data_IF_632016835473
#
_entry.id   IF_632016835473
#
_cell.length_a   1.000
_cell.length_b   1.000
_cell.length_c   1.000
_cell.angle_alpha   90.00
_cell.angle_beta   90.00
_cell.angle_gamma   90.00
#
_symmetry.space_group_name_H-M   'P 1'
#
loop_
_entity.id
_entity.type
_entity.pdbx_description
1 polymer ?
#
# COMPACT_ATOMS: atom_id res chain seq x y z
N UNK A 1 -26.96 37.33 -64.31
CA UNK A 1 -27.24 37.31 -62.46
C UNK A 1 -26.68 38.53 -62.05
N UNK A 2 -28.08 38.46 -61.49
CA UNK A 2 -27.51 40.38 -60.73
C UNK A 2 -26.63 40.07 -59.48
N UNK A 3 -25.90 41.38 -59.81
CA UNK A 3 -25.26 41.43 -58.46
C UNK A 3 -25.27 40.99 -57.03
N UNK A 4 -26.74 41.43 -56.91
CA UNK A 4 -27.62 40.73 -55.41
C UNK A 4 -27.49 39.03 -55.31
N UNK A 5 -27.64 38.53 -56.92
CA UNK A 5 -27.78 37.10 -56.62
C UNK A 5 -26.13 36.83 -56.46
N UNK A 6 -25.42 37.57 -56.95
CA UNK A 6 -23.85 37.04 -56.76
C UNK A 6 -23.56 37.27 -54.87
N UNK A 7 -24.04 38.15 -54.55
CA UNK A 7 -23.67 38.01 -52.78
C UNK A 7 -24.05 37.42 -52.15
N UNK A 8 -25.42 37.08 -52.58
CA UNK A 8 -26.76 35.89 -51.85
C UNK A 8 -25.36 34.54 -51.96
N UNK A 9 -24.93 34.46 -53.15
CA UNK A 9 -24.07 33.14 -53.28
C UNK A 9 -23.39 32.87 -52.81
N UNK A 10 -22.12 33.99 -52.53
CA UNK A 10 -21.63 34.14 -51.71
C UNK A 10 -21.33 34.60 -50.32
N UNK A 11 -22.42 34.71 -49.67
CA UNK A 11 -23.04 34.38 -48.30
C UNK A 11 -23.66 32.95 -47.96
N UNK A 12 -23.76 32.53 -49.07
CA UNK A 12 -24.79 30.99 -48.65
C UNK A 12 -23.23 29.62 -48.28
N UNK A 13 -22.23 30.16 -49.70
CA UNK A 13 -21.12 29.11 -49.74
C UNK A 13 -20.06 29.67 -48.27
N UNK A 14 -19.98 31.09 -48.14
CA UNK A 14 -19.48 30.89 -46.65
C UNK A 14 -19.95 30.48 -45.66
N UNK A 15 -21.38 30.51 -45.40
CA UNK A 15 -21.64 29.69 -44.56
C UNK A 15 -21.70 28.37 -44.41
N UNK A 16 -21.73 27.85 -45.67
CA UNK A 16 -21.02 26.05 -45.85
C UNK A 16 -20.17 25.93 -45.37
N UNK A 17 -19.31 26.98 -45.53
CA UNK A 17 -17.62 26.64 -44.88
C UNK A 17 -17.70 26.66 -43.89
N UNK A 18 -18.20 27.80 -42.99
CA UNK A 18 -18.43 27.97 -41.39
C UNK A 18 -18.21 26.56 -41.05
N UNK A 19 -19.78 25.84 -41.82
CA UNK A 19 -20.37 24.64 -40.96
C UNK A 19 -19.77 23.61 -41.05
N UNK A 20 -18.81 23.19 -42.46
CA UNK A 20 -17.63 22.30 -42.47
C UNK A 20 -16.48 22.72 -41.63
N UNK A 21 -16.00 23.27 -41.24
CA UNK A 21 -14.84 23.99 -40.53
C UNK A 21 -15.60 23.11 -38.77
N UNK A 22 -16.59 23.21 -38.52
CA UNK A 22 -16.88 24.15 -37.45
C UNK A 22 -17.25 22.01 -37.06
N UNK A 23 -17.91 21.22 -37.95
CA UNK A 23 -17.98 19.62 -38.19
C UNK A 23 -16.37 19.23 -37.90
N UNK A 24 -15.64 19.69 -38.75
CA UNK A 24 -14.25 19.25 -38.80
C UNK A 24 -13.82 19.52 -37.34
N UNK A 25 -13.81 20.40 -36.59
CA UNK A 25 -13.55 20.71 -35.33
C UNK A 25 -13.86 20.05 -34.13
N UNK A 26 -15.37 19.47 -34.23
CA UNK A 26 -16.38 18.75 -33.35
C UNK A 26 -15.57 17.18 -33.26
N UNK A 27 -15.15 16.60 -35.01
CA UNK A 27 -14.58 15.56 -35.03
C UNK A 27 -12.81 15.33 -34.50
N UNK A 28 -12.45 16.58 -34.23
CA UNK A 28 -10.66 16.46 -34.05
C UNK A 28 -10.93 16.45 -32.38
N UNK A 29 -12.01 16.50 -31.31
CA UNK A 29 -11.92 16.73 -30.58
C UNK A 29 -12.72 15.34 -30.16
N UNK A 30 -12.71 14.48 -30.95
CA UNK A 30 -13.40 13.36 -30.18
C UNK A 30 -11.80 12.91 -29.45
N UNK A 31 -12.19 12.66 -28.20
CA UNK A 31 -11.48 11.56 -27.07
C UNK A 31 -10.23 11.19 -27.66
N UNK A 32 -8.67 11.74 -27.48
CA UNK A 32 -7.31 11.09 -27.02
C UNK A 32 -7.76 10.51 -25.70
N UNK A 33 -8.73 9.56 -25.57
CA UNK A 33 -8.34 8.67 -24.31
C UNK A 33 -7.89 7.56 -24.98
N UNK A 34 -6.49 7.22 -24.94
CA UNK A 34 -6.01 5.81 -25.04
C UNK A 34 -6.51 5.49 -24.33
N UNK A 35 -7.33 4.40 -25.21
CA UNK A 35 -7.36 3.31 -24.02
C UNK A 35 -6.18 2.17 -24.08
N UNK A 36 -5.80 2.04 -23.11
CA UNK A 36 -4.43 1.53 -22.43
C UNK A 36 -5.10 0.33 -22.61
N UNK A 37 -4.67 -0.83 -23.56
CA UNK A 37 -4.81 -1.91 -23.77
C UNK A 37 -4.08 -2.47 -22.86
N UNK A 38 -4.34 -2.64 -21.24
CA UNK A 38 -3.98 -3.59 -20.33
C UNK A 38 -3.20 -4.84 -21.02
N UNK A 39 -2.20 -5.26 -21.36
CA UNK A 39 -1.63 -6.39 -21.46
C UNK A 39 -1.51 -7.50 -20.60
N UNK A 40 -2.34 -8.81 -20.67
CA UNK A 40 -2.50 -9.49 -19.58
C UNK A 40 -1.47 -10.04 -19.46
N UNK A 41 -0.08 -10.02 -20.03
CA UNK A 41 1.34 -10.67 -19.72
C UNK A 41 1.95 -9.97 -18.82
N UNK A 42 1.85 -8.73 -18.94
CA UNK A 42 2.28 -7.67 -17.65
C UNK A 42 1.87 -7.89 -15.91
N UNK A 43 0.56 -7.99 -16.28
CA UNK A 43 -0.39 -8.17 -14.90
C UNK A 43 0.31 -8.75 -14.27
N UNK A 44 0.67 -8.55 -12.74
CA UNK A 44 1.37 -8.91 -11.59
C UNK A 44 0.73 -9.75 -10.63
N UNK A 45 -0.39 -8.67 -10.64
CA UNK A 45 -1.54 -8.64 -9.49
C UNK A 45 -2.33 -8.13 -9.81
N UNK A 46 -4.45 -8.91 -9.06
CA UNK A 46 -5.46 -7.98 -9.66
C UNK A 46 -6.51 -7.58 -8.22
N UNK A 47 -6.56 -6.76 -7.71
CA UNK A 47 -7.26 -6.95 -6.36
C UNK A 47 -8.31 -6.20 -6.78
N UNK A 48 -9.88 -6.90 -6.18
CA UNK A 48 -11.02 -6.47 -6.36
C UNK A 48 -11.50 -5.38 -5.46
N UNK A 49 -12.25 -4.11 -5.34
CA UNK A 49 -12.96 -3.25 -4.44
C UNK A 49 -13.32 -2.18 -5.07
N UNK A 50 -14.63 -1.79 -4.55
CA UNK A 50 -15.55 -0.73 -4.53
C UNK A 50 -14.17 0.25 -3.96
N UNK A 51 -14.00 1.11 -5.17
CA UNK A 51 -12.90 2.49 -4.69
C UNK A 51 -13.37 3.40 -4.87
N UNK A 52 -14.81 3.74 -5.15
CA UNK A 52 -15.34 4.98 -5.53
C UNK A 52 -16.51 5.11 -4.34
N UNK A 53 -17.02 4.21 -3.87
CA UNK A 53 -18.19 4.44 -2.92
C UNK A 53 -19.67 4.43 -3.53
N UNK A 54 -19.60 3.60 -5.23
CA UNK A 54 -20.67 3.22 -5.67
C UNK A 54 -21.42 2.01 -5.69
N UNK A 55 -20.93 0.93 -4.78
CA UNK A 55 -21.18 -0.19 -4.46
C UNK A 55 -21.15 -0.98 -5.23
N UNK A 56 -19.96 -0.32 -6.45
CA UNK A 56 -19.89 -2.40 -7.41
C UNK A 56 -18.12 -2.07 -7.20
N UNK A 57 -18.13 -3.27 -7.40
CA UNK A 57 -16.92 -3.69 -7.73
C UNK A 57 -15.51 -3.14 -8.90
N UNK A 58 -14.79 -2.06 -8.59
CA UNK A 58 -13.78 -1.95 -9.64
C UNK A 58 -12.46 -3.08 -9.33
N UNK A 59 -11.51 -2.61 -10.60
CA UNK A 59 -10.49 -3.41 -10.15
C UNK A 59 -9.35 -2.41 -10.29
N UNK A 60 -7.89 -3.01 -9.15
CA UNK A 60 -6.57 -2.54 -8.99
C UNK A 60 -5.43 -3.27 -9.58
N UNK A 61 -4.94 -3.07 -10.62
CA UNK A 61 -3.73 -3.66 -11.39
C UNK A 61 -2.44 -3.19 -10.74
N UNK A 62 -1.34 -4.07 -11.33
CA UNK A 62 -0.39 -3.92 -10.66
C UNK A 62 0.57 -4.67 -12.14
N UNK A 63 1.66 -3.40 -12.84
CA UNK A 63 1.96 -3.72 -14.33
C UNK A 63 3.70 -3.57 -13.81
N UNK A 64 4.28 -3.97 -14.75
CA UNK A 64 6.12 -3.45 -14.64
C UNK A 64 5.53 -2.61 -15.94
N UNK A 65 6.71 -1.33 -15.88
CA UNK A 65 6.78 -0.43 -16.77
C UNK A 65 8.78 -1.39 -17.16
N UNK A 66 8.67 -0.17 -18.62
CA UNK A 66 9.98 -0.34 -19.39
C UNK A 66 11.04 -0.96 -18.06
N UNK A 67 11.46 -0.37 -17.08
CA UNK A 67 12.56 -0.17 -16.23
C UNK A 67 12.42 -0.95 -14.86
N UNK A 68 11.27 -2.11 -15.41
CA UNK A 68 10.79 -2.72 -13.55
C UNK A 68 10.20 -2.25 -12.77
N UNK A 69 9.78 -0.56 -13.12
CA UNK A 69 8.90 -0.04 -12.19
C UNK A 69 7.64 -0.22 -11.87
N UNK A 70 7.14 -0.20 -10.75
CA UNK A 70 5.86 -0.46 -10.71
C UNK A 70 4.89 1.02 -11.16
N UNK A 71 3.81 0.28 -11.88
CA UNK A 71 2.80 1.08 -12.20
C UNK A 71 1.55 0.61 -11.85
N UNK A 72 0.75 1.04 -11.06
CA UNK A 72 -0.67 0.95 -10.48
C UNK A 72 -1.66 1.70 -11.44
N UNK A 73 -2.78 0.96 -11.88
CA UNK A 73 -4.11 1.41 -12.14
C UNK A 73 -5.19 0.96 -11.81
N UNK A 74 -6.07 1.71 -11.52
CA UNK A 74 -7.12 1.39 -11.41
C UNK A 74 -8.21 1.79 -12.02
N UNK A 75 -8.84 0.61 -12.71
CA UNK A 75 -10.07 0.80 -13.35
C UNK A 75 -11.37 0.42 -12.67
N UNK A 76 -12.02 1.99 -12.79
CA UNK A 76 -13.12 1.98 -12.45
C UNK A 76 -14.88 2.62 -13.43
N UNK A 77 -15.57 1.99 -13.76
CA UNK A 77 -16.63 2.25 -14.56
C UNK A 77 -16.35 2.41 -16.23
N UNK A 78 -15.46 1.29 -16.02
CA UNK A 78 -14.02 1.62 -17.74
C UNK A 78 -13.77 2.35 -18.23
N UNK A 79 -13.05 3.32 -16.81
CA UNK A 79 -12.17 4.26 -17.09
C UNK A 79 -11.05 3.87 -16.19
N UNK A 80 -9.75 4.22 -16.81
CA UNK A 80 -8.44 3.61 -15.94
C UNK A 80 -7.72 4.81 -15.21
N UNK A 81 -7.89 5.06 -13.85
CA UNK A 81 -6.76 6.01 -13.49
C UNK A 81 -5.53 5.25 -13.03
N UNK A 82 -4.01 6.30 -13.30
CA UNK A 82 -3.18 6.13 -12.77
C UNK A 82 -2.80 6.15 -11.14
N UNK A 83 -2.69 5.75 -10.58
CA UNK A 83 -1.99 6.26 -8.89
C UNK A 83 -0.72 6.87 -9.61
N UNK A 84 -0.65 8.26 -9.50
CA UNK A 84 0.72 8.96 -9.73
C UNK A 84 1.40 9.36 -8.49
N UNK A 85 2.32 8.69 -8.61
CA UNK A 85 3.26 8.86 -7.04
C UNK A 85 3.49 10.66 -6.94
N UNK A 86 3.64 11.12 -5.89
CA UNK A 86 4.51 12.36 -5.08
C UNK A 86 5.39 12.89 -6.08
N UNK A 87 5.77 13.75 -6.59
CA UNK A 87 6.88 14.66 -7.40
C UNK A 87 8.02 14.25 -6.79
N UNK A 88 8.00 14.37 -5.35
CA UNK A 88 9.57 14.09 -4.37
C UNK A 88 9.95 12.73 -4.47
N UNK A 89 8.79 12.09 -4.51
CA UNK A 89 9.88 10.37 -4.25
C UNK A 89 9.80 10.14 -6.16
N UNK A 90 8.69 10.64 -6.56
CA UNK A 90 8.21 10.35 -8.33
C UNK A 90 8.59 8.95 -8.91
N UNK A 91 8.43 7.85 -7.82
CA UNK A 91 8.39 6.58 -8.43
C UNK A 91 7.16 5.84 -7.25
N UNK A 92 6.45 4.39 -7.27
CA UNK A 92 6.16 3.57 -6.77
C UNK A 92 7.05 2.53 -6.32
N UNK A 93 8.15 2.39 -6.92
CA UNK A 93 9.11 1.62 -6.26
C UNK A 93 9.43 0.66 -7.49
N UNK A 94 10.60 -0.27 -7.87
CA UNK A 94 11.06 -1.15 -8.66
C UNK A 94 10.47 -2.69 -8.14
N UNK A 95 10.28 -3.49 -8.88
CA UNK A 95 10.07 -4.65 -8.96
C UNK A 95 11.95 -5.27 -8.45
N UNK A 96 11.42 -6.25 -7.40
CA UNK A 96 12.34 -6.77 -6.50
C UNK A 96 11.67 -8.67 -6.08
N UNK A 97 12.15 -9.34 -6.35
CA UNK A 97 11.93 -10.86 -6.29
C UNK A 97 11.74 -10.86 -4.36
N UNK A 98 12.62 -10.10 -3.66
CA UNK A 98 12.66 -10.73 -2.10
C UNK A 98 11.92 -9.38 -1.75
N UNK A 99 11.51 -8.27 -2.06
CA UNK A 99 10.63 -7.19 -2.13
C UNK A 99 9.67 -6.53 -2.84
N UNK A 100 8.66 -7.59 -3.07
CA UNK A 100 7.44 -7.28 -3.75
C UNK A 100 7.11 -6.15 -3.35
N UNK A 101 5.85 -5.70 -4.01
CA UNK A 101 5.00 -4.50 -3.61
C UNK A 101 3.64 -5.00 -2.99
N UNK A 102 3.11 -4.54 -1.90
CA UNK A 102 2.08 -4.90 -1.46
C UNK A 102 1.30 -3.64 -1.57
N UNK A 103 -0.01 -3.62 -1.12
CA UNK A 103 -1.32 -3.11 -1.07
C UNK A 103 -2.48 -3.41 -0.12
N UNK A 104 -2.56 -2.49 0.96
CA UNK A 104 -3.60 -2.78 1.51
C UNK A 104 -5.01 -1.33 1.11
N UNK A 105 -5.92 -1.89 1.29
CA UNK A 105 -6.92 -1.03 0.72
C UNK A 105 -7.77 -0.51 2.43
N UNK A 106 -8.03 0.32 3.17
CA UNK A 106 -8.63 0.68 4.41
C UNK A 106 -9.40 1.73 4.31
N UNK A 107 -10.62 2.17 4.69
CA UNK A 107 -11.39 3.16 4.76
C UNK A 107 -10.55 3.79 6.10
N UNK A 108 -9.78 5.05 5.84
CA UNK A 108 -9.13 5.77 6.49
C UNK A 108 -10.02 7.23 6.95
N UNK A 109 -11.31 7.84 6.66
CA UNK A 109 -12.30 8.52 6.91
C UNK A 109 -13.89 8.24 7.33
N UNK A 110 -13.64 7.24 6.98
CA UNK A 110 -15.31 6.59 7.38
C UNK A 110 -16.46 6.90 6.54
N UNK A 111 -15.78 7.21 5.07
CA UNK A 111 -16.97 7.60 3.91
C UNK A 111 -17.55 6.41 2.90
N UNK A 112 -16.80 4.96 3.62
CA UNK A 112 -16.81 3.86 3.01
C UNK A 112 -16.16 4.02 1.57
N UNK A 113 -15.04 4.61 1.16
CA UNK A 113 -14.07 4.73 -0.04
C UNK A 113 -13.07 4.71 0.97
N UNK A 114 -12.21 3.51 0.17
CA UNK A 114 -11.23 2.72 0.60
C UNK A 114 -9.98 3.52 -0.06
N UNK A 115 -9.14 3.90 0.92
CA UNK A 115 -7.80 4.82 0.72
C UNK A 115 -6.78 3.34 0.54
N UNK A 116 -5.87 3.55 -0.71
CA UNK A 116 -4.73 2.43 -0.88
C UNK A 116 -3.66 2.70 -0.19
N UNK A 117 -3.30 2.02 0.73
CA UNK A 117 -1.69 1.99 0.67
C UNK A 117 -1.06 1.52 0.07
N UNK A 118 0.15 1.70 -0.26
CA UNK A 118 1.16 0.95 -1.03
C UNK A 118 2.36 1.11 -0.56
N UNK A 119 3.30 0.14 -0.22
CA UNK A 119 4.52 -0.33 0.08
C UNK A 119 5.38 -1.52 -0.96
N UNK A 120 6.57 -0.57 -1.08
CA UNK A 120 7.28 -1.12 -1.79
C UNK A 120 8.65 -1.02 -1.64
N UNK A 121 9.92 -0.78 -2.49
CA UNK A 121 11.10 -0.32 -2.55
C UNK A 121 11.34 -0.13 -3.82
N UNK A 122 12.90 1.21 -3.72
CA UNK A 122 13.38 1.76 -4.66
C UNK A 122 14.88 1.75 -4.55
N UNK A 123 15.92 0.72 -5.01
CA UNK A 123 17.41 1.06 -4.78
C UNK A 123 17.50 0.29 -3.20
N UNK A 124 16.82 -0.29 -2.56
CA UNK A 124 16.82 -0.95 -1.64
C UNK A 124 16.42 -0.21 -0.25
N UNK A 125 16.07 0.96 -0.39
CA UNK A 125 15.24 1.78 -0.07
C UNK A 125 13.62 1.36 0.02
N UNK A 126 13.42 1.13 1.55
CA UNK A 126 11.55 1.61 1.35
C UNK A 126 11.06 2.68 1.30
N UNK A 127 9.41 2.71 0.65
CA UNK A 127 8.85 3.63 -0.11
C UNK A 127 7.44 3.19 0.27
N UNK A 128 6.68 4.02 0.81
CA UNK A 128 5.22 4.02 1.28
C UNK A 128 4.69 4.98 0.49
N UNK A 129 3.31 5.20 0.05
CA UNK A 129 2.13 5.92 -0.18
C UNK A 129 1.05 5.63 0.24
N UNK A 130 -0.02 6.78 0.41
CA UNK A 130 -1.04 6.56 0.21
C UNK A 130 -1.59 7.74 -0.68
N UNK A 131 -2.83 6.93 -1.21
CA UNK A 131 -3.92 7.16 -2.58
C UNK A 131 -4.90 7.34 -1.55
N UNK A 132 -5.76 8.75 -2.23
CA UNK A 132 -7.01 8.94 -2.22
C UNK A 132 -7.84 8.71 -3.75
N UNK A 133 -8.99 8.65 -3.50
CA UNK A 133 -10.06 8.73 -4.30
C UNK A 133 -10.78 9.90 -4.28
N UNK A 134 -10.54 11.36 -5.26
CA UNK A 134 -11.00 12.86 -5.62
C UNK A 134 -12.19 12.80 -6.27
N UNK A 135 -12.90 11.54 -6.71
CA UNK A 135 -14.01 11.94 -7.79
C UNK A 135 -13.41 11.81 -8.82
N UNK A 136 -12.21 12.14 -9.25
CA UNK A 136 -11.64 12.26 -10.75
C UNK A 136 -9.92 11.29 -11.02
N UNK A 137 -9.82 10.63 -9.68
CA UNK A 137 -8.57 10.57 -10.06
C UNK A 137 -7.98 10.18 -8.49
N UNK A 138 -6.88 9.62 -8.46
CA UNK A 138 -6.20 9.43 -6.81
C UNK A 138 -4.99 10.02 -6.76
N UNK A 139 -5.46 10.72 -5.29
CA UNK A 139 -4.13 12.15 -5.18
C UNK A 139 -3.22 11.41 -4.34
N UNK A 140 -2.22 11.00 -4.34
CA UNK A 140 -1.32 10.81 -3.21
C UNK A 140 -0.70 11.84 -2.21
N UNK A 141 -1.75 11.54 -0.93
CA UNK A 141 -1.80 12.18 0.00
C UNK A 141 -0.64 12.20 1.36
N UNK A 142 0.21 11.32 0.77
CA UNK A 142 1.30 10.78 2.05
C UNK A 142 2.28 9.91 1.11
N UNK A 143 3.28 10.51 1.32
CA UNK A 143 4.87 9.24 1.08
C UNK A 143 5.72 9.02 2.01
N UNK A 144 6.68 8.34 2.15
CA UNK A 144 7.43 7.92 3.08
C UNK A 144 8.45 6.97 2.70
N UNK A 145 10.12 7.16 3.15
CA UNK A 145 11.04 6.11 2.86
C UNK A 145 11.27 5.47 4.12
N UNK A 146 10.42 5.17 5.16
CA UNK A 146 9.96 4.38 6.30
C UNK A 146 9.93 3.16 6.07
N UNK A 147 10.04 2.09 6.67
CA UNK A 147 10.23 1.18 6.69
C UNK A 147 8.76 -0.07 7.44
N UNK A 148 8.19 0.79 8.26
CA UNK A 148 6.99 0.15 9.00
C UNK A 148 5.75 1.48 8.92
N UNK A 149 4.98 1.13 8.74
CA UNK A 149 3.65 1.50 8.23
C UNK A 149 2.20 0.91 8.91
N UNK A 150 1.88 1.56 9.84
CA UNK A 150 0.18 1.02 10.15
C UNK A 150 -1.20 1.62 10.67
N UNK A 151 -1.97 1.24 10.91
CA UNK A 151 -3.14 1.21 11.36
C UNK A 151 -3.85 1.12 12.36
N UNK A 152 -4.04 2.24 13.31
CA UNK A 152 -4.76 2.03 14.55
C UNK A 152 -6.06 2.78 14.68
N UNK A 153 -6.91 1.84 15.71
CA UNK A 153 -8.60 2.57 15.28
C UNK A 153 -8.99 2.05 14.21
N UNK A 154 -8.38 1.13 13.43
CA UNK A 154 -8.33 0.56 12.22
C UNK A 154 -9.87 0.09 11.44
N UNK A 155 -10.89 -0.19 12.53
CA UNK A 155 -12.21 -0.58 12.23
C UNK A 155 -13.31 -0.45 13.10
N UNK A 156 -12.63 0.58 14.68
CA UNK A 156 -13.29 0.83 15.38
C UNK A 156 -14.51 2.25 15.68
N UNK A 157 -15.08 2.67 16.40
CA UNK A 157 -15.75 3.89 16.39
C UNK A 157 -15.15 5.01 16.03
N UNK A 158 -13.85 5.06 16.40
CA UNK A 158 -12.26 6.07 16.34
C UNK A 158 -11.95 6.43 15.34
N UNK A 159 -11.78 7.56 14.34
CA UNK A 159 -11.06 7.83 13.52
C UNK A 159 -9.56 7.37 13.51
N UNK A 160 -9.60 6.40 12.36
CA UNK A 160 -7.96 5.70 12.44
C UNK A 160 -6.76 6.57 12.56
N UNK A 161 -6.28 6.16 12.79
CA UNK A 161 -5.06 7.23 12.72
C UNK A 161 -3.53 6.24 12.08
N UNK A 162 -2.96 6.94 11.18
CA UNK A 162 -1.90 6.55 10.21
C UNK A 162 -0.52 6.42 11.32
N UNK A 163 0.33 5.27 11.43
CA UNK A 163 1.42 5.59 11.77
C UNK A 163 2.94 4.82 10.93
N UNK A 164 3.73 5.89 11.18
CA UNK A 164 4.80 5.73 9.81
C UNK A 164 6.58 5.75 10.91
N UNK A 165 7.13 4.85 10.71
CA UNK A 165 8.65 4.99 11.20
C UNK A 165 9.30 4.04 10.73
N UNK A 166 10.64 4.01 11.30
CA UNK A 166 11.37 3.25 10.87
C UNK A 166 11.95 2.04 11.90
N UNK A 167 12.28 0.85 11.99
CA UNK A 167 13.02 0.35 12.47
C UNK A 167 14.17 1.19 13.76
N UNK A 168 14.11 1.05 14.91
CA UNK A 168 15.38 1.59 15.44
C UNK A 168 15.20 2.68 15.57
N UNK A 169 13.80 4.00 14.98
CA UNK A 169 13.56 5.36 15.51
C UNK A 169 13.04 5.22 16.92
N UNK A 170 13.28 6.49 17.83
CA UNK A 170 12.78 6.67 19.29
C UNK A 170 10.99 6.65 19.21
N UNK A 171 10.62 6.67 20.32
CA UNK A 171 8.98 7.08 19.95
C UNK A 171 8.34 8.24 19.74
N UNK A 172 9.40 8.95 20.11
CA UNK A 172 9.10 10.87 19.30
C UNK A 172 9.31 10.82 18.11
N UNK A 173 9.87 10.33 17.06
CA UNK A 173 10.10 10.32 15.72
C UNK A 173 8.80 9.28 14.96
N UNK A 174 7.85 9.09 15.51
CA UNK A 174 6.46 7.88 14.69
C UNK A 174 6.00 9.44 14.35
N UNK A 175 5.57 8.95 12.89
CA UNK A 175 4.86 10.28 12.60
C UNK A 175 3.82 9.32 12.49
N UNK A 176 2.87 10.69 12.72
CA UNK A 176 1.40 10.50 12.70
C UNK A 176 0.33 10.82 12.27
N UNK A 177 -0.52 10.67 11.62
CA UNK A 177 -1.28 10.85 10.63
C UNK A 177 -2.93 10.65 10.85
N UNK A 178 -4.11 12.01 10.61
CA UNK A 178 -5.19 11.50 10.41
C UNK A 178 -5.53 12.03 9.18
N UNK A 179 -6.62 11.20 8.66
CA UNK A 179 -7.19 11.81 7.36
C UNK A 179 -8.74 12.17 7.72
N UNK A 180 -8.90 13.38 8.02
CA UNK A 180 -10.28 13.89 8.80
C UNK A 180 -10.59 15.15 7.61
N UNK A 181 -12.13 14.77 7.90
CA UNK A 181 -12.93 15.91 6.58
C UNK A 181 -11.88 16.11 5.44
N UNK A 182 -12.05 15.15 4.81
CA UNK A 182 -10.80 15.47 3.42
C UNK A 182 -9.89 15.72 3.50
N UNK A 183 -9.52 16.07 4.85
CA UNK A 183 -7.70 16.64 4.82
C UNK A 183 -6.83 15.72 5.22
N UNK A 184 -5.69 15.45 4.96
CA UNK A 184 -4.93 14.44 5.41
C UNK A 184 -4.12 15.84 6.88
N UNK A 185 -3.71 15.31 7.91
CA UNK A 185 -3.43 16.04 8.73
C UNK A 185 -2.54 14.99 9.67
N UNK A 186 -0.99 15.97 10.41
CA UNK A 186 -0.43 15.69 10.78
C UNK A 186 -0.58 15.89 12.65
N UNK A 187 -0.50 14.89 12.87
CA UNK A 187 -1.20 14.63 14.02
C UNK A 187 0.56 14.28 15.55
N UNK A 188 1.28 14.14 14.91
CA UNK A 188 2.59 13.95 15.65
C UNK A 188 2.58 14.18 17.34
N UNK A 189 1.92 15.28 17.87
CA UNK A 189 1.52 15.30 19.08
C UNK A 189 0.82 14.41 19.58
N UNK A 190 0.69 13.50 19.48
CA UNK A 190 -0.70 12.32 19.61
C UNK A 190 0.52 11.22 20.38
N UNK A 191 -0.12 10.88 21.56
CA UNK A 191 0.73 10.13 21.93
C UNK A 191 0.13 8.33 21.68
N UNK A 192 -0.63 8.29 20.81
CA UNK A 192 -0.40 6.87 20.59
C UNK A 192 0.59 5.99 20.13
N UNK A 193 0.68 5.12 20.27
CA UNK A 193 1.67 3.97 20.13
C UNK A 193 1.26 3.11 19.40
N UNK A 194 2.09 2.36 18.62
CA UNK A 194 2.09 1.54 17.84
C UNK A 194 2.00 0.40 18.53
N UNK A 195 0.39 -0.81 18.20
CA UNK A 195 0.26 -1.54 18.70
C UNK A 195 0.89 -2.88 18.79
N UNK A 196 1.95 -3.69 19.97
CA UNK A 196 2.44 -4.70 20.66
C UNK A 196 3.74 -4.85 19.58
N UNK A 197 4.39 -2.83 19.60
CA UNK A 197 5.85 -2.76 19.22
C UNK A 197 6.48 -3.58 20.15
N UNK A 198 6.79 -3.56 21.50
CA UNK A 198 7.96 -4.14 22.24
C UNK A 198 7.55 -5.94 21.91
N UNK A 199 7.09 -6.60 22.04
CA UNK A 199 6.97 -8.30 21.52
C UNK A 199 7.08 -8.40 19.58
N UNK A 200 6.89 -7.39 18.97
CA UNK A 200 7.46 -7.39 17.63
C UNK A 200 8.72 -6.68 17.30
N UNK A 201 9.38 -5.89 18.24
CA UNK A 201 10.67 -5.62 18.07
C UNK A 201 11.70 -6.95 18.72
N UNK A 202 10.94 -7.07 19.62
CA UNK A 202 11.93 -8.64 20.05
C UNK A 202 11.85 -9.70 19.25
N UNK A 203 10.76 -10.09 18.42
CA UNK A 203 10.65 -10.86 17.91
C UNK A 203 11.55 -10.98 16.25
N UNK A 204 11.69 -9.73 15.73
CA UNK A 204 12.83 -9.07 14.83
C UNK A 204 13.98 -9.48 15.20
N UNK A 205 14.20 -9.14 16.36
CA UNK A 205 15.57 -9.03 16.65
C UNK A 205 16.16 -11.14 16.88
N UNK A 206 15.27 -11.63 17.61
CA UNK A 206 15.20 -13.11 18.07
C UNK A 206 15.53 -13.57 15.94
N UNK A 207 14.63 -13.08 14.72
CA UNK A 207 14.73 -13.61 13.61
C UNK A 207 16.29 -12.87 12.72
N UNK A 208 16.37 -11.88 13.45
CA UNK A 208 17.68 -11.10 12.61
C UNK A 208 19.07 -12.01 13.54
N UNK A 209 18.93 -12.64 14.38
CA UNK A 209 20.49 -13.47 14.73
C UNK A 209 20.71 -14.27 14.05
N UNK A 210 21.90 -14.38 13.67
CA UNK A 210 22.85 -15.55 12.92
C UNK A 210 22.85 -16.93 13.42
N UNK A 211 22.18 -17.26 15.12
CA UNK A 211 22.10 -18.34 15.61
C UNK A 211 20.70 -18.68 15.89
N UNK A 212 20.51 -19.88 16.26
CA UNK A 212 19.29 -20.12 17.01
C UNK A 212 19.32 -20.04 18.51
N UNK A 213 18.10 -19.73 18.60
CA UNK A 213 18.34 -19.04 20.41
C UNK A 213 18.07 -20.44 21.11
N UNK A 214 18.13 -20.98 21.95
CA UNK A 214 18.23 -22.08 23.17
C UNK A 214 17.03 -21.72 24.07
N UNK A 215 16.49 -20.36 24.48
CA UNK A 215 15.30 -20.26 24.90
C UNK A 215 14.77 -18.64 24.48
N UNK A 216 13.03 -19.09 24.50
CA UNK A 216 12.44 -17.87 23.85
C UNK A 216 12.10 -16.72 25.24
N UNK A 217 12.20 -15.12 24.64
CA UNK A 217 11.79 -14.19 25.53
C UNK A 217 10.79 -14.59 26.02
N UNK A 218 9.58 -13.61 26.71
CA UNK A 218 8.63 -13.68 27.35
C UNK A 218 8.17 -12.56 26.73
N UNK A 219 7.88 -13.02 25.33
CA UNK A 219 6.77 -12.26 24.37
C UNK A 219 6.12 -12.76 23.72
N UNK A 220 5.87 -14.16 24.01
CA UNK A 220 4.72 -15.03 23.79
C UNK A 220 4.00 -15.21 24.52
N UNK A 221 2.60 -15.75 24.28
CA UNK A 221 1.71 -16.03 25.16
C UNK A 221 1.88 -17.42 25.22
N UNK A 222 1.46 -17.74 26.90
CA UNK A 222 1.85 -19.18 27.31
C UNK A 222 1.19 -20.72 26.84
N UNK A 223 -0.23 -19.82 25.79
CA UNK A 223 -0.77 -20.67 25.16
C UNK A 223 -0.60 -21.05 23.44
N UNK A 224 0.53 -20.02 23.06
CA UNK A 224 0.85 -20.38 21.50
C UNK A 224 1.01 -21.72 21.42
N UNK A 225 0.83 -22.41 20.07
CA UNK A 225 0.52 -23.30 19.68
C UNK A 225 2.73 -24.28 19.65
N UNK A 226 2.82 -25.04 19.75
CA UNK A 226 4.34 -25.24 19.45
C UNK A 226 4.21 -25.40 17.85
N UNK A 227 3.40 -25.47 17.17
CA UNK A 227 3.43 -25.32 15.65
C UNK A 227 3.70 -23.85 14.83
N UNK A 228 3.43 -22.85 15.57
CA UNK A 228 3.62 -21.45 15.09
C UNK A 228 4.81 -21.32 15.83
N UNK A 229 5.63 -21.88 17.25
CA UNK A 229 6.87 -21.19 18.07
C UNK A 229 7.62 -22.16 16.82
N UNK A 230 7.06 -23.40 16.53
CA UNK A 230 8.43 -24.08 15.88
C UNK A 230 8.83 -23.45 14.15
N UNK A 231 7.78 -22.26 14.19
CA UNK A 231 8.24 -22.13 12.20
C UNK A 231 9.72 -20.79 13.10
N UNK A 232 9.94 -20.41 14.37
CA UNK A 232 11.56 -19.52 14.55
C UNK A 232 12.48 -20.19 14.31
N UNK A 233 12.82 -21.99 14.69
CA UNK A 233 13.30 -23.26 14.03
C UNK A 233 13.67 -23.30 12.94
N UNK A 234 12.54 -23.21 11.67
CA UNK A 234 12.23 -23.74 10.38
C UNK A 234 13.29 -22.65 9.35
N UNK A 235 14.43 -21.32 10.22
CA UNK A 235 14.86 -20.37 9.44
C UNK A 235 16.23 -20.96 8.76
N UNK A 236 16.79 -22.15 9.38
CA UNK A 236 17.63 -22.77 9.24
C UNK A 236 19.20 -21.35 9.03
N UNK A 237 18.92 -21.48 9.84
CA UNK A 237 19.86 -20.19 10.74
C UNK A 237 21.70 -20.44 10.27
N UNK A 238 22.07 -22.04 10.16
CA UNK A 238 23.20 -22.06 9.94
C UNK A 238 23.73 -22.14 8.12
N UNK A 239 22.29 -22.34 7.57
CA UNK A 239 22.78 -21.65 6.19
C UNK A 239 22.68 -20.17 5.29
N UNK A 240 21.31 -19.49 6.49
CA UNK A 240 21.06 -18.43 6.13
C UNK A 240 20.93 -17.14 7.00
N UNK A 241 21.27 -15.95 6.58
CA UNK A 241 20.76 -14.93 7.09
C UNK A 241 19.26 -13.78 6.89
N UNK A 242 18.94 -13.60 7.85
CA UNK A 242 17.25 -12.81 8.12
C UNK A 242 17.52 -11.76 7.95
N UNK A 243 17.13 -10.31 6.95
CA UNK A 243 17.45 -8.86 7.34
C UNK A 243 15.81 -8.43 7.17
N UNK A 244 15.83 -7.40 8.24
CA UNK A 244 14.31 -7.00 8.55
C UNK A 244 14.28 -5.88 7.04
N UNK A 245 12.96 -5.97 6.40
CA UNK A 245 12.91 -5.38 5.39
C UNK A 245 11.55 -3.91 5.93
N UNK A 246 10.72 -4.63 5.95
CA UNK A 246 9.54 -3.25 6.31
C UNK A 246 8.72 -4.21 7.04
N UNK A 247 7.39 -3.69 7.33
CA UNK A 247 6.62 -4.16 8.01
C UNK A 247 5.23 -3.42 8.13
N UNK A 248 3.85 -3.93 7.72
CA UNK A 248 2.62 -3.31 7.93
C UNK A 248 1.83 -3.70 9.04
N UNK A 249 1.30 -2.90 10.07
CA UNK A 249 0.09 -3.28 10.87
C UNK A 249 -0.94 -2.95 11.36
N UNK A 250 -2.17 -3.49 11.91
CA UNK A 250 -3.19 -3.05 12.41
C UNK A 250 -3.60 -3.85 13.50
N UNK A 251 -5.04 -2.84 14.23
CA UNK A 251 -5.78 -3.63 14.99
C UNK A 251 -6.92 -3.98 14.34
N UNK A 252 -6.69 -5.42 15.08
CA UNK A 252 -8.39 -6.57 14.47
C UNK A 252 -9.40 -6.81 15.17
N UNK A 253 -9.08 -6.38 16.46
CA UNK A 253 -10.16 -6.79 17.68
C UNK A 253 -9.85 -5.32 18.84
N UNK A 254 -11.20 -5.27 19.37
CA UNK A 254 -11.55 -3.84 20.10
C UNK A 254 -12.34 -4.51 21.59
N UNK A 255 -11.94 -4.24 22.86
CA UNK A 255 -13.28 -4.16 23.64
C UNK A 255 -14.00 -3.48 23.83
N UNK A 256 -15.02 -3.16 24.54
CA UNK A 256 -16.20 -2.35 24.76
C UNK A 256 -15.94 -0.61 24.67
N UNK A 257 -14.61 -0.22 25.80
CA UNK A 257 -14.23 0.72 25.55
C UNK A 257 -13.25 1.47 23.86
N UNK A 258 -13.27 0.54 23.20
CA UNK A 258 -12.53 0.59 22.04
C UNK A 258 -11.22 0.58 21.84
N UNK A 259 -10.26 -0.07 23.41
CA UNK A 259 -9.00 -0.35 23.28
C UNK A 259 -8.99 -1.73 22.48
N UNK A 260 -7.74 -1.43 21.76
CA UNK A 260 -7.09 -2.74 20.82
C UNK A 260 -6.95 -4.24 22.12
N UNK A 261 -7.35 -4.74 21.66
CA UNK A 261 -7.36 -6.30 22.38
C UNK A 261 -6.33 -7.01 21.55
N UNK A 262 -6.28 -7.54 19.91
CA UNK A 262 -5.67 -7.72 18.83
C UNK A 262 -4.73 -6.88 17.73
N UNK A 263 -3.99 -7.33 17.35
CA UNK A 263 -3.44 -6.58 16.28
C UNK A 263 -2.51 -7.70 15.61
N UNK A 264 -2.70 -7.29 14.19
CA UNK A 264 -1.37 -8.48 13.24
C UNK A 264 -0.68 -7.51 12.89
N UNK A 265 0.48 -8.08 12.23
CA UNK A 265 1.64 -7.46 12.04
C UNK A 265 2.33 -8.47 10.69
N UNK A 266 2.49 -7.80 9.72
CA UNK A 266 2.99 -8.58 8.60
C UNK A 266 4.23 -7.91 8.26
N UNK A 267 5.53 -9.12 8.52
CA UNK A 267 7.13 -8.73 8.44
C UNK A 267 7.51 -9.30 7.26
N UNK A 268 8.20 -8.52 6.73
CA UNK A 268 9.22 -9.15 5.39
C UNK A 268 10.63 -8.71 5.86
N UNK A 269 11.10 -10.09 5.38
CA UNK A 269 12.48 -10.36 5.81
C UNK A 269 13.16 -11.04 4.49
N UNK A 270 14.54 -10.56 4.14
CA UNK A 270 15.15 -10.83 2.72
C UNK A 270 16.11 -12.23 3.89
N UNK A 271 15.61 -13.21 2.72
CA UNK A 271 16.67 -14.29 3.16
C UNK A 271 17.65 -14.32 2.38
N UNK A 272 18.91 -14.64 2.80
CA UNK A 272 20.58 -14.75 2.38
C UNK A 272 21.24 -15.58 2.30
N UNK A 273 20.99 -16.48 1.10
CA UNK A 273 22.08 -17.90 1.58
C UNK A 273 23.52 -16.80 1.95
N UNK A 274 24.43 -17.81 3.06
CA UNK A 274 25.56 -17.61 3.45
C UNK A 274 26.52 -18.01 2.34
N UNK A 275 26.68 -18.78 1.77
CA UNK A 275 27.53 -19.31 0.46
C UNK A 275 27.25 -18.64 -0.71
N UNK A 276 26.16 -17.77 -0.92
CA UNK A 276 25.60 -17.22 -1.86
C UNK A 276 24.47 -15.94 -2.17
N UNK A 277 25.14 -14.61 -1.48
CA UNK A 277 24.31 -13.47 -0.41
C UNK A 277 23.70 -12.46 -1.40
N UNK A 278 23.92 -12.88 -3.10
CA UNK A 278 23.27 -12.33 -3.98
C UNK A 278 21.74 -12.67 -4.35
N UNK A 279 21.93 -14.08 -3.95
CA UNK A 279 20.62 -14.73 -4.49
C UNK A 279 19.60 -15.05 -3.18
N UNK A 280 18.81 -13.50 -3.10
CA UNK A 280 18.45 -12.65 -2.32
C UNK A 280 16.73 -13.42 -2.05
N UNK A 281 16.10 -14.24 -1.77
CA UNK A 281 14.49 -14.45 -1.33
C UNK A 281 13.56 -13.77 -0.52
N UNK A 282 12.49 -13.69 -0.40
CA UNK A 282 11.53 -13.08 0.75
C UNK A 282 11.31 -14.56 1.75
N UNK A 283 11.05 -13.83 2.93
CA UNK A 283 10.38 -14.47 4.17
C UNK A 283 9.33 -13.74 4.74
N UNK A 284 8.21 -14.04 4.74
CA UNK A 284 6.97 -12.92 5.64
C UNK A 284 6.59 -13.63 6.10
N UNK A 285 6.57 -13.53 7.48
CA UNK A 285 5.82 -13.78 9.02
C UNK A 285 4.50 -13.16 9.27
N UNK A 286 3.17 -13.32 9.63
CA UNK A 286 1.92 -12.84 9.50
C UNK A 286 2.30 -13.44 11.12
N UNK A 287 2.32 -11.94 12.23
CA UNK A 287 2.71 -12.26 13.66
C UNK A 287 0.96 -11.66 14.39
N UNK A 288 0.14 -12.76 14.79
CA UNK A 288 -0.99 -12.06 15.59
C UNK A 288 -0.68 -11.99 16.93
N UNK A 289 -0.86 -10.84 17.56
CA UNK A 289 -1.31 -10.71 18.82
C UNK A 289 -2.46 -10.54 20.01
N UNK A 290 -1.85 -10.62 20.81
CA UNK A 290 -3.32 -10.73 22.12
C UNK A 290 -2.65 -9.75 22.98
N UNK A 291 -3.90 -8.77 23.90
CA UNK A 291 -3.67 -8.30 24.93
C UNK A 291 -3.95 -8.83 26.30
N UNK A 292 -3.06 -9.61 27.46
CA UNK A 292 -2.74 -10.66 27.69
C UNK A 292 -2.26 -9.57 29.18
N UNK A 293 -3.32 -9.22 30.08
CA UNK A 293 -3.58 -8.18 31.34
C UNK A 293 -3.26 -6.68 30.79
N UNK A 294 -2.05 -6.34 30.62
CA UNK A 294 -1.22 -4.79 29.99
C UNK A 294 -0.65 -5.18 28.73
N UNK A 295 0.09 -6.13 28.46
CA UNK A 295 0.65 -6.09 27.78
C UNK A 295 0.66 -6.78 26.31
N UNK A 296 0.43 -6.93 25.21
CA UNK A 296 0.38 -7.56 23.78
C UNK A 296 1.61 -8.91 23.63
N UNK A 297 1.45 -9.90 24.36
CA UNK A 297 2.24 -11.00 23.90
C UNK A 297 1.27 -11.84 22.03
N UNK A 298 2.85 -12.23 21.84
CA UNK A 298 2.62 -12.82 20.42
C UNK A 298 1.68 -14.39 20.88
N UNK A 299 0.30 -14.38 20.23
CA UNK A 299 -0.29 -15.35 20.23
C UNK A 299 -0.54 -16.81 19.02
N UNK A 300 -0.07 -16.11 17.85
CA UNK A 300 -0.11 -16.49 16.43
C UNK A 300 1.34 -16.53 15.39
N UNK A 301 1.92 -17.49 15.06
CA UNK A 301 3.03 -17.20 13.93
C UNK A 301 2.47 -18.26 12.83
N UNK A 302 2.27 -17.11 11.21
CA UNK A 302 2.44 -17.95 10.40
C UNK A 302 3.58 -17.30 9.49
N UNK A 303 4.25 -18.38 9.03
CA UNK A 303 5.80 -17.73 7.92
C UNK A 303 5.20 -18.36 6.80
N UNK A 304 5.71 -17.40 5.57
CA UNK A 304 5.29 -17.96 4.15
C UNK A 304 6.65 -17.80 3.60
N UNK A 305 7.75 -18.51 3.16
CA UNK A 305 8.70 -18.98 1.94
C UNK A 305 8.55 -19.14 1.06
N UNK A 306 8.43 -17.84 0.35
CA UNK A 306 8.68 -17.83 -1.57
C UNK A 306 9.50 -18.93 -1.78
N UNK A 307 9.37 -20.21 -2.32
CA UNK A 307 10.53 -20.68 -3.32
C UNK A 307 10.70 -20.17 -4.25
#
# INVERSE_FOLDING_TARGET
MTLKNKNNLIKQLSFITIILISFTLIFTFKDNSTKSVINENTIKETVKSDLNGDGKEDCLYIELGSENNYIINATINEKSYELTPNKTINSLGNFSPNRPITLNLLDLDRNNIKEIIVQSSEENSSIQHLFKWTGNGFEDIFYSTNNILGVVDSNNGKTPKILSFSLGDSKENIQKYMLLNKKFKNISYDTVEPTGLYSIISFIDIISLNYEISELPNIFATYISKEDLSQIWRLEKESYYYDFQDAFFMDIAWNNTGEATNCSWTLNFNKIPKENPNNKSQVKFIIQLEKINDTFLISSINLNINK
#
